data_IF_994939557054
#
_entry.id   IF_994939557054
#
_cell.length_a   1.000
_cell.length_b   1.000
_cell.length_c   1.000
_cell.angle_alpha   90.00
_cell.angle_beta   90.00
_cell.angle_gamma   90.00
#
_symmetry.space_group_name_H-M   'P 1'
#
loop_
_entity.id
_entity.type
_entity.pdbx_description
1 polymer ?
#
# COMPACT_ATOMS: atom_id res chain seq x y z
N UNK A 1 14.61 -10.43 -10.47
CA UNK A 1 13.43 -11.22 -9.63
C UNK A 1 12.56 -9.71 -9.52
N UNK A 2 11.38 -9.79 -9.91
CA UNK A 2 10.40 -8.51 -9.94
C UNK A 2 9.52 -9.14 -8.46
N UNK A 3 9.10 -8.21 -7.85
CA UNK A 3 8.17 -7.95 -6.41
C UNK A 3 7.29 -6.92 -6.38
N UNK A 4 6.14 -7.77 -6.25
CA UNK A 4 4.81 -7.16 -5.96
C UNK A 4 4.75 -6.78 -4.32
N UNK A 5 3.70 -5.89 -3.59
CA UNK A 5 3.90 -5.42 -2.62
C UNK A 5 2.86 -6.62 -1.58
N UNK A 6 2.90 -8.01 -2.67
CA UNK A 6 1.60 -8.98 -1.66
C UNK A 6 2.74 -9.56 -0.94
N UNK A 7 1.68 -10.64 -0.47
CA UNK A 7 2.70 -11.55 1.30
C UNK A 7 3.44 -12.66 0.41
N UNK A 8 2.86 -12.76 -1.04
CA UNK A 8 4.11 -13.24 -1.79
C UNK A 8 5.72 -13.00 -2.01
N UNK A 9 5.76 -11.90 -1.79
CA UNK A 9 7.34 -11.33 -2.33
C UNK A 9 8.35 -11.89 -1.37
N UNK A 10 7.70 -11.73 -0.37
CA UNK A 10 8.70 -12.83 0.82
C UNK A 10 9.53 -14.05 0.45
N UNK A 11 7.96 -14.90 0.15
CA UNK A 11 8.68 -16.35 0.07
C UNK A 11 8.87 -16.54 -1.64
N UNK A 12 8.42 -15.73 -2.83
CA UNK A 12 9.63 -15.61 -3.93
C UNK A 12 10.85 -14.94 -3.28
N UNK A 13 11.21 -14.36 -3.11
CA UNK A 13 12.76 -13.98 -2.25
C UNK A 13 13.35 -15.09 -1.99
N UNK A 14 12.84 -15.48 -1.05
CA UNK A 14 13.75 -16.91 -0.06
C UNK A 14 13.98 -17.90 -1.22
N UNK A 15 12.89 -18.17 -1.87
CA UNK A 15 12.89 -19.23 -3.03
C UNK A 15 14.48 -18.73 -4.29
N UNK A 16 14.30 -17.11 -4.75
CA UNK A 16 14.70 -16.83 -5.72
C UNK A 16 16.63 -16.82 -4.90
N UNK A 17 16.65 -16.49 -4.02
CA UNK A 17 17.68 -16.45 -2.91
C UNK A 17 18.41 -18.00 -3.14
N UNK A 18 17.50 -19.01 -2.30
CA UNK A 18 17.90 -19.91 -2.84
C UNK A 18 18.74 -20.74 -3.64
N UNK A 19 17.62 -20.49 -4.95
CA UNK A 19 17.95 -20.77 -6.20
C UNK A 19 19.13 -20.26 -6.79
N UNK A 20 19.81 -18.71 -6.59
CA UNK A 20 20.84 -18.46 -7.27
C UNK A 20 22.34 -18.62 -5.97
N UNK A 21 22.17 -19.03 -4.87
CA UNK A 21 22.94 -19.62 -4.21
C UNK A 21 23.56 -21.14 -4.56
N UNK A 22 22.23 -21.74 -5.04
CA UNK A 22 22.46 -23.11 -5.70
C UNK A 22 23.26 -23.13 -6.90
N UNK A 23 23.27 -21.54 -7.73
CA UNK A 23 24.16 -21.44 -8.80
C UNK A 23 24.74 -20.73 -9.12
N UNK A 24 25.38 -20.00 -7.99
CA UNK A 24 26.32 -18.99 -7.80
C UNK A 24 26.06 -17.46 -8.55
N UNK A 25 24.71 -17.75 -8.85
CA UNK A 25 24.31 -16.37 -9.52
C UNK A 25 24.31 -15.35 -9.07
N UNK A 26 23.80 -13.59 -9.45
CA UNK A 26 23.34 -12.81 -8.80
C UNK A 26 22.14 -12.62 -8.80
N UNK A 27 21.38 -11.39 -7.98
CA UNK A 27 20.10 -11.20 -8.27
C UNK A 27 19.92 -10.02 -8.14
N UNK A 28 19.15 -9.65 -9.24
CA UNK A 28 18.30 -8.08 -9.19
C UNK A 28 16.79 -7.90 -8.79
N UNK A 29 16.64 -6.98 -7.59
CA UNK A 29 15.48 -7.39 -7.51
C UNK A 29 14.89 -6.25 -8.12
N UNK A 30 13.60 -6.40 -8.76
CA UNK A 30 12.64 -4.94 -9.19
C UNK A 30 11.44 -5.38 -8.77
N UNK A 31 10.88 -3.65 -8.39
CA UNK A 31 9.78 -3.51 -7.94
C UNK A 31 8.69 -2.40 -9.13
N UNK A 32 8.22 -3.38 -10.02
CA UNK A 32 7.71 -2.04 -10.89
C UNK A 32 5.98 -1.49 -9.94
N UNK A 33 6.31 -0.35 -10.07
CA UNK A 33 5.59 0.76 -9.67
C UNK A 33 4.25 1.56 -10.58
N UNK A 34 2.97 1.25 -10.59
CA UNK A 34 1.85 2.11 -11.11
C UNK A 34 2.51 3.33 -11.29
N UNK A 35 1.81 3.98 -12.61
CA UNK A 35 1.32 5.26 -11.72
C UNK A 35 0.05 5.61 -11.05
N UNK A 36 0.28 6.35 -9.75
CA UNK A 36 -0.69 6.06 -9.00
C UNK A 36 -1.59 7.20 -9.44
N UNK A 37 -1.66 7.71 -10.07
CA UNK A 37 -2.39 8.84 -10.68
C UNK A 37 -3.73 8.23 -11.46
N UNK A 38 -3.82 7.43 -11.57
CA UNK A 38 -4.59 6.47 -12.93
C UNK A 38 -6.32 5.99 -12.28
N UNK A 39 -6.03 5.23 -10.88
CA UNK A 39 -7.19 4.29 -10.33
C UNK A 39 -7.25 4.54 -8.58
N UNK A 40 -8.87 4.53 -8.63
CA UNK A 40 -8.97 4.25 -6.76
C UNK A 40 -8.53 5.21 -5.83
N UNK A 41 -8.64 4.75 -4.85
CA UNK A 41 -8.32 5.93 -3.51
C UNK A 41 -6.84 6.02 -3.31
N UNK A 42 -5.97 5.67 -4.68
CA UNK A 42 -4.88 6.36 -4.12
C UNK A 42 -5.07 7.31 -5.61
N UNK A 43 -5.49 7.72 -6.32
CA UNK A 43 -5.90 8.94 -7.60
C UNK A 43 -6.62 9.84 -6.52
N UNK A 44 -7.58 9.78 -5.31
CA UNK A 44 -7.66 10.60 -4.78
C UNK A 44 -6.83 11.32 -3.87
N UNK A 45 -5.78 10.44 -3.36
CA UNK A 45 -4.71 11.15 -2.49
C UNK A 45 -2.85 11.49 -3.61
N UNK A 46 -3.26 11.26 -4.66
CA UNK A 46 -2.13 11.53 -5.55
C UNK A 46 -2.92 13.22 -6.24
N UNK A 47 -4.31 13.35 -6.06
CA UNK A 47 -4.87 14.39 -6.47
C UNK A 47 -5.15 15.65 -5.78
N UNK A 48 -4.76 15.27 -3.91
CA UNK A 48 -4.91 15.86 -2.91
C UNK A 48 -3.07 16.53 -2.74
N UNK A 49 -2.30 15.48 -3.26
CA UNK A 49 -0.43 16.06 -3.02
C UNK A 49 0.11 15.11 -3.72
N UNK A 50 0.15 14.92 -4.63
CA UNK A 50 1.52 14.34 -5.61
C UNK A 50 2.40 14.12 -5.15
N UNK A 51 3.27 15.42 -4.36
CA UNK A 51 4.24 15.10 -3.49
C UNK A 51 4.37 14.61 -2.37
N UNK A 52 3.30 14.01 -1.81
CA UNK A 52 3.72 13.57 -0.31
C UNK A 52 3.42 12.16 -0.67
N UNK A 53 1.81 12.09 -2.13
CA UNK A 53 1.91 10.52 -2.45
C UNK A 53 3.06 10.17 -2.78
N UNK A 54 3.63 10.86 -3.59
CA UNK A 54 5.26 10.05 -4.75
C UNK A 54 6.34 9.70 -3.42
N UNK A 55 6.38 10.17 -2.47
CA UNK A 55 7.56 9.98 -1.44
C UNK A 55 6.73 8.59 -0.61
N UNK A 56 5.66 8.72 0.08
CA UNK A 56 5.15 7.64 0.53
C UNK A 56 5.21 6.67 -0.75
N UNK A 57 4.92 6.49 -1.54
CA UNK A 57 4.65 4.96 -2.57
C UNK A 57 6.57 5.12 -2.92
N UNK A 58 7.38 6.06 -3.06
CA UNK A 58 8.61 5.42 -3.17
C UNK A 58 9.03 5.10 -1.59
N UNK A 59 9.13 5.33 -0.52
CA UNK A 59 9.29 4.78 0.70
C UNK A 59 8.61 3.47 1.06
N UNK A 60 7.32 3.29 0.47
CA UNK A 60 7.27 1.74 0.46
C UNK A 60 7.49 1.03 -1.06
N UNK A 61 7.82 1.47 -1.93
CA UNK A 61 8.66 0.41 -2.75
C UNK A 61 10.31 0.31 -2.32
N UNK A 62 10.84 1.52 -1.81
CA UNK A 62 11.95 0.91 -1.15
C UNK A 62 12.45 0.21 -0.11
N UNK A 63 11.47 -0.09 0.54
CA UNK A 63 11.46 -1.05 2.03
C UNK A 63 11.25 -2.09 1.05
N UNK A 64 10.62 -2.11 0.42
CA UNK A 64 10.48 -3.57 -0.46
C UNK A 64 11.49 -4.18 -0.99
N UNK A 65 11.60 -3.27 -1.84
CA UNK A 65 13.30 -4.01 -2.15
C UNK A 65 14.43 -3.85 -0.88
N UNK A 66 14.57 -3.35 -0.34
CA UNK A 66 15.48 -3.33 0.65
C UNK A 66 15.55 -4.53 1.39
N UNK A 67 14.39 -5.25 2.03
CA UNK A 67 14.11 -6.33 2.66
C UNK A 67 14.62 -7.59 1.61
N UNK A 68 14.50 -7.89 0.43
CA UNK A 68 14.79 -8.85 0.01
C UNK A 68 15.93 -8.84 -0.43
N UNK A 69 17.11 -7.64 -0.45
CA UNK A 69 18.31 -7.71 -0.91
C UNK A 69 18.87 -7.36 0.77
N UNK A 70 18.38 -7.41 2.02
CA UNK A 70 18.37 -8.00 3.24
C UNK A 70 18.85 -9.15 3.08
N UNK A 71 17.56 -9.83 3.00
CA UNK A 71 17.56 -11.33 2.74
C UNK A 71 18.82 -11.83 1.89
N UNK A 72 19.16 -11.58 0.78
CA UNK A 72 20.26 -11.76 -0.34
C UNK A 72 21.81 -11.91 0.34
N UNK A 73 21.70 -10.42 1.25
CA UNK A 73 22.61 -10.50 1.61
C UNK A 73 23.12 -11.24 3.03
N UNK A 74 22.02 -11.58 3.59
CA UNK A 74 22.21 -12.75 5.15
C UNK A 74 22.30 -13.93 4.53
N UNK A 75 22.02 -14.29 2.82
CA UNK A 75 22.40 -15.75 2.61
C UNK A 75 23.57 -15.87 1.60
N UNK A 76 24.35 -14.42 1.63
CA UNK A 76 25.78 -14.50 1.14
C UNK A 76 25.84 -14.41 -0.65
N UNK A 77 24.14 -13.54 -0.74
CA UNK A 77 24.05 -13.55 -2.24
C UNK A 77 24.19 -12.53 -2.58
N UNK A 78 25.02 -12.06 -3.79
CA UNK A 78 25.31 -10.70 -4.66
C UNK A 78 24.15 -10.33 -5.11
N UNK A 79 23.02 -9.23 -4.27
CA UNK A 79 22.39 -8.52 -4.84
C UNK A 79 22.32 -7.05 -4.87
N UNK A 80 21.43 -6.64 -6.16
CA UNK A 80 21.14 -5.29 -6.59
C UNK A 80 19.47 -4.92 -6.51
N UNK A 81 19.09 -3.34 -6.40
CA UNK A 81 17.79 -3.46 -6.53
C UNK A 81 17.60 -2.13 -7.37
N UNK A 82 15.82 -2.52 -7.59
CA UNK A 82 15.95 -1.58 -9.05
C UNK A 82 13.83 -0.89 -8.52
N UNK A 83 13.53 0.13 -8.92
CA UNK A 83 12.18 0.63 -8.82
C UNK A 83 12.31 0.82 -10.00
N UNK A 84 10.68 0.95 -10.64
CA UNK A 84 10.40 1.06 -11.93
C UNK A 84 9.64 1.92 -11.76
N UNK A 85 9.11 3.68 -12.44
CA UNK A 85 7.08 3.36 -12.45
C UNK A 85 7.08 3.00 -13.97
N UNK A 86 6.13 2.36 -14.35
CA UNK A 86 5.20 2.07 -15.50
C UNK A 86 3.89 1.24 -15.48
N UNK A 87 3.11 1.76 -16.33
CA UNK A 87 1.19 1.38 -16.22
C UNK A 87 1.42 -0.07 -17.04
N UNK A 88 2.69 -0.50 -18.01
CA UNK A 88 2.85 -1.88 -18.38
C UNK A 88 4.24 -2.60 -17.77
N UNK A 89 3.08 -3.29 -15.96
CA UNK A 89 4.42 -4.10 -15.41
C UNK A 89 5.33 -4.89 -15.69
N UNK A 90 4.78 -5.86 -17.21
CA UNK A 90 5.02 -6.73 -17.83
C UNK A 90 6.26 -6.76 -18.88
N UNK A 91 6.24 -5.42 -19.59
CA UNK A 91 7.35 -4.89 -20.42
C UNK A 91 8.47 -3.79 -19.59
N UNK A 92 8.07 -3.47 -18.61
CA UNK A 92 9.06 -2.86 -17.66
C UNK A 92 10.18 -3.79 -16.89
N UNK A 93 9.59 -4.95 -16.41
CA UNK A 93 10.02 -6.26 -15.80
C UNK A 93 11.09 -6.51 -17.66
N UNK A 94 10.62 -6.97 -18.21
CA UNK A 94 11.42 -7.67 -19.68
C UNK A 94 12.46 -6.45 -20.29
N UNK A 95 12.26 -5.54 -20.03
CA UNK A 95 12.94 -4.58 -20.57
C UNK A 95 14.18 -4.07 -19.54
N UNK A 96 13.84 -3.90 -18.17
CA UNK A 96 14.96 -4.16 -17.13
C UNK A 96 16.00 -5.45 -16.68
N UNK A 97 15.68 -6.59 -17.02
CA UNK A 97 15.91 -7.79 -17.37
C UNK A 97 16.96 -7.55 -18.80
N UNK A 98 16.64 -7.08 -19.72
CA UNK A 98 17.60 -6.46 -20.64
C UNK A 98 18.66 -5.86 -20.80
N UNK A 99 18.22 -4.43 -19.87
CA UNK A 99 19.19 -3.35 -19.71
C UNK A 99 20.00 -4.32 -19.00
N UNK A 100 19.67 -4.73 -18.02
CA UNK A 100 20.93 -5.60 -16.55
C UNK A 100 21.76 -6.90 -17.32
N UNK A 101 21.42 -7.14 -18.82
CA UNK A 101 21.76 -8.28 -19.12
C UNK A 101 21.79 -9.59 -18.28
N UNK A 102 20.33 -9.36 -17.77
CA UNK A 102 19.90 -10.77 -16.76
C UNK A 102 19.68 -11.80 -17.99
N UNK A 103 20.03 -13.05 -17.68
CA UNK A 103 20.10 -14.62 -18.62
C UNK A 103 18.76 -15.18 -18.28
N UNK A 104 18.54 -14.73 -17.35
CA UNK A 104 17.36 -15.48 -16.10
C UNK A 104 16.07 -14.55 -15.82
N UNK A 105 14.51 -14.40 -15.87
CA UNK A 105 13.80 -13.78 -15.18
C UNK A 105 13.03 -14.81 -13.81
N UNK A 106 13.00 -14.50 -13.00
CA UNK A 106 12.27 -15.63 -11.97
C UNK A 106 11.03 -14.81 -11.94
N UNK A 107 10.36 -15.43 -11.70
CA UNK A 107 8.27 -14.85 -11.34
C UNK A 107 7.48 -15.43 -9.95
N UNK A 108 7.18 -14.96 -9.38
CA UNK A 108 5.94 -15.60 -8.94
C UNK A 108 4.92 -16.28 -10.04
N UNK A 109 4.08 -17.69 -9.91
CA UNK A 109 3.17 -17.82 -10.80
C UNK A 109 1.80 -16.89 -10.57
N UNK A 110 1.58 -16.46 -9.55
CA UNK A 110 0.85 -15.23 -9.03
C UNK A 110 1.22 -13.90 -8.45
N UNK A 111 0.92 -13.15 -8.00
CA UNK A 111 0.92 -12.07 -7.45
C UNK A 111 -0.54 -11.79 -6.15
N UNK A 112 -0.77 -10.19 -6.59
CA UNK A 112 -1.68 -9.57 -5.64
C UNK A 112 -3.15 -9.83 -6.01
N UNK A 113 -3.71 -10.42 -7.24
CA UNK A 113 -4.55 -10.59 -7.63
C UNK A 113 -4.80 -12.39 -7.42
N UNK A 114 -5.70 -12.76 -5.83
CA UNK A 114 -6.03 -13.89 -6.20
C UNK A 114 -7.01 -13.99 -7.57
N UNK A 115 -6.56 -14.90 -8.53
CA UNK A 115 -7.82 -15.31 -9.34
C UNK A 115 -8.64 -16.49 -8.14
N UNK A 116 -9.83 -16.01 -8.93
CA UNK A 116 -11.22 -16.30 -8.52
C UNK A 116 -11.41 -17.66 -7.71
N UNK A 117 -11.75 -17.63 -6.38
CA UNK A 117 -11.59 -18.35 -5.96
C UNK A 117 -12.67 -20.06 -6.02
N UNK A 118 -12.33 -20.68 -6.62
CA UNK A 118 -13.35 -21.58 -7.16
C UNK A 118 -12.69 -22.50 -8.06
N UNK A 119 -11.85 -22.46 -9.08
CA UNK A 119 -11.54 -22.99 -10.04
C UNK A 119 -9.87 -23.71 -9.65
N UNK A 120 -9.99 -25.00 -9.34
CA UNK A 120 -9.10 -26.06 -9.22
C UNK A 120 -8.05 -26.03 -10.82
N UNK A 121 -7.25 -25.13 -10.77
CA UNK A 121 -6.58 -25.44 -12.01
C UNK A 121 -5.54 -23.65 -11.86
N UNK A 122 -3.96 -24.17 -11.89
CA UNK A 122 -2.95 -23.48 -11.60
C UNK A 122 -2.89 -21.90 -12.41
N UNK A 123 -4.05 -20.75 -12.26
CA UNK A 123 -4.04 -19.98 -13.19
C UNK A 123 -2.73 -19.28 -12.48
N UNK A 124 -2.19 -18.97 -14.15
CA UNK A 124 -0.71 -17.92 -14.30
C UNK A 124 -1.35 -16.94 -13.84
N UNK A 125 -0.46 -15.68 -13.30
CA UNK A 125 -0.88 -14.12 -13.27
C UNK A 125 -0.64 -13.71 -14.73
N UNK A 126 -1.97 -12.44 -14.53
CA UNK A 126 -2.14 -11.81 -15.92
C UNK A 126 -0.58 -11.22 -15.81
N UNK A 127 0.49 -10.85 -14.96
CA UNK A 127 1.71 -10.26 -16.01
C UNK A 127 2.98 -11.57 -16.22
N UNK A 128 2.95 -11.94 -14.93
CA UNK A 128 3.77 -13.68 -15.33
C UNK A 128 3.50 -13.93 -17.18
N UNK A 129 2.07 -14.12 -17.26
CA UNK A 129 1.78 -14.86 -19.00
C UNK A 129 2.18 -13.62 -19.49
N UNK A 130 2.16 -12.40 -19.84
CA UNK A 130 2.62 -11.21 -20.26
C UNK A 130 4.25 -11.24 -20.31
N UNK A 131 4.66 -11.82 -19.34
CA UNK A 131 6.43 -11.60 -19.19
C UNK A 131 6.72 -12.91 -20.00
N UNK A 132 6.09 -14.12 -19.98
CA UNK A 132 6.10 -15.24 -20.46
C UNK A 132 6.19 -15.40 -22.26
N UNK A 133 5.07 -14.42 -22.51
CA UNK A 133 4.72 -13.63 -24.06
C UNK A 133 6.19 -13.01 -24.78
N UNK A 134 5.95 -12.04 -23.73
CA UNK A 134 7.62 -10.58 -24.20
C UNK A 134 8.64 -11.52 -23.96
N UNK A 135 9.31 -12.13 -23.20
CA UNK A 135 10.53 -12.34 -22.80
C UNK A 135 11.01 -13.19 -23.49
N UNK A 136 12.37 -12.62 -24.30
CA UNK A 136 13.03 -13.15 -25.24
C UNK A 136 14.44 -13.73 -24.70
N UNK A 137 14.22 -14.60 -23.13
CA UNK A 137 15.10 -14.64 -22.29
C UNK A 137 14.61 -16.12 -21.48
N UNK A 138 14.84 -16.67 -21.04
CA UNK A 138 14.32 -18.04 -20.13
C UNK A 138 13.82 -17.33 -19.40
N UNK A 139 12.42 -17.74 -18.38
CA UNK A 139 11.78 -17.66 -17.22
C UNK A 139 11.45 -18.95 -16.59
N UNK A 140 11.72 -18.57 -15.26
CA UNK A 140 11.45 -19.26 -14.32
C UNK A 140 10.32 -18.98 -13.56
N UNK A 141 9.26 -19.78 -13.74
CA UNK A 141 8.09 -19.48 -12.98
C UNK A 141 8.09 -20.70 -11.26
N UNK A 142 8.07 -19.90 -10.02
CA UNK A 142 8.22 -20.12 -8.92
C UNK A 142 6.93 -20.38 -8.50
N UNK A 143 6.23 -21.85 -8.82
CA UNK A 143 5.43 -21.70 -7.72
C UNK A 143 5.42 -21.60 -6.16
N UNK A 144 4.78 -20.51 -6.20
CA UNK A 144 4.44 -19.96 -4.52
C UNK A 144 2.86 -20.22 -3.84
N UNK A 145 3.24 -21.19 -3.53
CA UNK A 145 1.99 -22.48 -2.97
C UNK A 145 1.63 -21.44 -1.79
N UNK A 146 0.70 -20.51 -1.49
CA UNK A 146 0.38 -19.99 0.22
C UNK A 146 0.05 -21.33 1.10
N UNK A 147 0.75 -21.83 1.08
CA UNK A 147 0.63 -21.94 2.90
C UNK A 147 1.09 -20.87 3.67
N UNK A 148 0.90 -19.88 3.18
CA UNK A 148 0.36 -18.73 4.46
C UNK A 148 -0.24 -19.07 5.17
N UNK A 149 -0.50 -19.38 6.05
CA UNK A 149 -1.44 -19.46 7.26
C UNK A 149 -2.29 -18.69 6.88
N UNK A 150 -3.50 -19.26 6.28
CA UNK A 150 -4.88 -17.83 6.07
C UNK A 150 -4.89 -17.23 7.10
N UNK A 151 -5.02 -15.80 7.07
CA UNK A 151 -4.80 -14.59 8.04
C UNK A 151 -6.25 -15.26 8.31
N UNK A 152 -6.89 -15.39 9.72
CA UNK A 152 -8.05 -15.35 9.98
C UNK A 152 -9.03 -14.28 10.09
N UNK A 153 -10.13 -14.22 9.43
CA UNK A 153 -11.06 -13.00 9.90
C UNK A 153 -10.86 -11.95 10.33
N UNK A 154 -10.16 -12.03 11.82
CA UNK A 154 -10.24 -10.94 12.95
C UNK A 154 -8.80 -10.68 12.23
N UNK A 155 -7.41 -11.08 11.62
CA UNK A 155 -6.16 -10.58 11.42
C UNK A 155 -6.34 -10.00 9.95
N UNK A 156 -7.55 -10.15 9.23
CA UNK A 156 -7.78 -9.72 8.11
C UNK A 156 -8.33 -8.08 8.61
N UNK A 157 -9.25 -8.47 9.01
CA UNK A 157 -10.42 -6.99 10.14
C UNK A 157 -9.43 -6.08 10.36
N UNK A 158 -7.83 -6.68 10.92
CA UNK A 158 -7.03 -5.79 11.72
C UNK A 158 -6.45 -4.85 10.66
N UNK A 159 -6.09 -5.84 9.90
CA UNK A 159 -4.62 -5.39 9.01
C UNK A 159 -5.52 -4.51 8.15
N UNK A 160 -7.31 -4.03 7.70
CA UNK A 160 -8.20 -3.72 6.94
C UNK A 160 -7.97 -2.17 7.76
N UNK A 161 -8.25 -2.18 8.99
CA UNK A 161 -8.20 -1.06 10.16
C UNK A 161 -7.15 -0.49 10.28
N UNK A 162 -5.74 -1.21 10.44
CA UNK A 162 -4.88 -0.31 9.81
C UNK A 162 -4.50 0.33 9.12
N UNK A 163 -4.55 -0.05 7.88
CA UNK A 163 -4.69 0.57 6.37
C UNK A 163 -5.39 1.97 6.36
N UNK A 164 -6.75 1.47 6.75
CA UNK A 164 -7.70 2.43 6.79
C UNK A 164 -7.13 3.24 7.76
N UNK A 165 -6.55 3.29 8.95
CA UNK A 165 -6.42 4.76 9.90
C UNK A 165 -4.26 5.04 9.34
N UNK A 166 -4.23 4.20 8.44
CA UNK A 166 -2.80 4.64 7.84
C UNK A 166 -3.42 6.12 6.40
N UNK A 167 -4.27 5.65 5.75
CA UNK A 167 -4.59 5.92 4.71
C UNK A 167 -5.04 7.39 5.32
N UNK A 168 -5.96 7.49 6.56
CA UNK A 168 -6.19 8.99 7.56
C UNK A 168 -5.31 9.59 7.82
N UNK A 169 -4.04 9.06 8.75
CA UNK A 169 -3.17 9.81 8.93
C UNK A 169 -2.34 10.68 8.05
N UNK A 170 -2.12 10.06 6.78
CA UNK A 170 -1.86 10.69 5.71
C UNK A 170 -2.59 11.56 5.18
N UNK A 171 -3.54 11.80 4.69
CA UNK A 171 -4.27 12.84 4.87
C UNK A 171 -4.64 14.02 5.95
N UNK A 172 -4.56 13.85 6.94
CA UNK A 172 -4.41 14.53 8.14
C UNK A 172 -3.26 15.51 8.18
N UNK A 173 -1.60 14.28 8.03
CA UNK A 173 -0.58 15.43 7.79
C UNK A 173 -0.80 16.03 6.34
N UNK A 174 -1.17 15.66 5.31
CA UNK A 174 -1.13 16.99 4.14
C UNK A 174 -1.97 17.85 4.67
N UNK A 175 -3.45 17.88 5.63
CA UNK A 175 -4.34 18.81 5.88
C UNK A 175 -3.45 20.07 6.48
N UNK A 176 -2.73 19.40 7.85
CA UNK A 176 -1.66 20.21 8.76
C UNK A 176 -0.88 21.04 7.69
N UNK A 177 0.24 19.67 6.78
CA UNK A 177 1.17 20.52 5.62
C UNK A 177 0.54 21.50 5.25
N UNK A 178 -0.61 21.83 4.51
CA UNK A 178 -1.36 22.49 3.79
C UNK A 178 -1.68 23.84 4.34
N UNK A 179 -2.39 23.90 5.55
CA UNK A 179 -2.81 25.02 6.82
C UNK A 179 -1.47 25.56 7.01
N UNK A 180 -0.76 24.86 7.34
CA UNK A 180 1.05 25.67 7.55
C UNK A 180 1.78 26.77 6.83
N UNK A 181 1.06 26.30 5.29
CA UNK A 181 1.96 27.28 4.37
C UNK A 181 0.99 29.08 4.70
N UNK A 182 2.15 29.50 4.48
CA UNK A 182 1.44 31.00 4.49
C UNK A 182 0.52 31.79 3.36
N UNK A 183 -0.59 32.36 3.79
CA UNK A 183 -1.57 32.74 2.75
C UNK A 183 -0.40 33.94 2.11
N UNK A 184 -0.88 34.05 0.74
CA UNK A 184 -1.87 33.42 -0.22
C UNK A 184 -1.78 32.09 -0.79
N UNK A 185 -0.60 30.95 -0.22
CA UNK A 185 -0.37 30.00 -1.19
C UNK A 185 -0.94 28.77 -0.59
N UNK A 186 -2.51 28.94 0.70
CA UNK A 186 -2.62 28.38 0.76
C UNK A 186 -3.95 27.69 -0.60
N UNK A 187 -4.12 26.57 -0.94
CA UNK A 187 -4.82 26.21 -1.73
C UNK A 187 -6.31 25.80 -1.64
N UNK A 188 -7.44 26.65 -0.97
CA UNK A 188 -8.80 26.26 -0.76
C UNK A 188 -9.69 25.09 -1.28
N UNK A 189 -9.38 24.55 -2.61
CA UNK A 189 -10.12 23.60 -3.36
C UNK A 189 -9.25 22.32 -2.81
N UNK A 190 -8.07 22.18 -2.63
CA UNK A 190 -7.45 21.22 -2.00
C UNK A 190 -7.62 21.07 -0.50
N UNK A 191 -8.07 22.02 0.44
CA UNK A 191 -8.28 21.96 1.68
C UNK A 191 -10.35 21.43 1.57
N UNK A 192 -10.86 21.52 0.72
CA UNK A 192 -12.07 21.58 0.90
C UNK A 192 -11.93 19.41 -0.09
N UNK A 193 -11.07 19.47 -0.73
CA UNK A 193 -11.08 18.17 -1.41
C UNK A 193 -10.35 17.14 0.09
N UNK A 194 -9.60 17.82 1.13
CA UNK A 194 -9.46 16.71 2.31
C UNK A 194 -10.07 16.89 3.08
N UNK A 195 -11.37 17.23 2.88
CA UNK A 195 -12.25 17.62 4.20
C UNK A 195 -13.63 16.67 3.56
N UNK A 196 -13.75 16.64 2.23
CA UNK A 196 -14.74 16.13 1.34
C UNK A 196 -14.39 14.43 2.17
N UNK A 197 -12.59 13.98 1.36
CA UNK A 197 -12.70 12.73 2.27
C UNK A 197 -12.67 12.55 3.59
N UNK A 198 -12.45 13.42 4.66
CA UNK A 198 -12.33 13.22 6.18
C UNK A 198 -13.86 13.01 6.16
N UNK A 199 -14.47 13.78 5.48
CA UNK A 199 -16.24 13.28 5.83
C UNK A 199 -17.09 12.16 5.44
N UNK A 200 -16.44 11.57 4.31
CA UNK A 200 -16.70 10.26 3.23
C UNK A 200 -16.52 8.66 3.99
N UNK A 201 -15.23 9.18 4.36
CA UNK A 201 -14.47 8.01 5.03
C UNK A 201 -14.48 7.73 6.38
N UNK A 202 -13.89 8.82 7.48
CA UNK A 202 -13.94 8.33 8.45
C UNK A 202 -15.17 8.32 9.45
N UNK A 203 -15.49 9.86 9.14
CA UNK A 203 -17.16 10.09 9.50
C UNK A 203 -18.31 9.16 9.33
N UNK A 204 -18.61 8.38 8.13
CA UNK A 204 -19.39 8.12 7.36
C UNK A 204 -19.57 6.46 7.41
N UNK A 205 -17.97 6.17 7.73
CA UNK A 205 -17.34 4.78 7.16
C UNK A 205 -17.10 3.99 8.16
N UNK A 206 -16.04 4.55 8.54
CA UNK A 206 -14.59 3.84 9.32
C UNK A 206 -15.51 3.87 10.85
N UNK A 207 -15.45 4.87 11.47
CA UNK A 207 -16.11 5.76 12.90
C UNK A 207 -17.14 4.70 13.25
N UNK A 208 -18.24 4.63 12.70
CA UNK A 208 -19.37 3.89 12.27
C UNK A 208 -18.77 2.30 12.65
N UNK A 209 -18.30 1.79 11.77
CA UNK A 209 -17.46 0.43 11.98
C UNK A 209 -16.91 -0.07 12.97
N UNK A 210 -16.13 1.01 13.60
CA UNK A 210 -15.16 0.44 14.89
C UNK A 210 -16.84 0.21 15.56
N UNK A 211 -17.03 1.86 15.66
CA UNK A 211 -18.08 2.05 16.82
C UNK A 211 -19.00 0.54 16.98
N UNK A 212 -19.71 0.48 16.00
CA UNK A 212 -20.89 -0.91 15.58
C UNK A 212 -20.44 -2.15 15.87
N UNK A 213 -19.34 -2.35 15.27
CA UNK A 213 -18.83 -3.68 15.04
C UNK A 213 -17.65 -4.00 16.41
N UNK A 214 -16.72 -3.48 16.30
CA UNK A 214 -15.30 -3.68 17.07
C UNK A 214 -15.72 -3.51 18.23
N UNK A 215 -16.16 -1.95 18.89
CA UNK A 215 -16.33 -1.53 20.15
C UNK A 215 -17.01 -2.63 21.15
N UNK A 216 -18.60 -2.84 20.02
CA UNK A 216 -19.60 -3.60 20.49
C UNK A 216 -19.24 -4.92 20.91
N UNK A 217 -18.45 -5.26 19.84
CA UNK A 217 -17.85 -7.22 20.20
C UNK A 217 -17.36 -6.98 21.17
N UNK A 218 -16.04 -6.00 21.50
CA UNK A 218 -15.49 -5.64 22.31
C UNK A 218 -16.11 -6.10 23.65
N UNK A 219 -16.85 -5.09 24.03
CA UNK A 219 -17.64 -4.75 25.10
C UNK A 219 -18.40 -6.36 25.90
N UNK A 220 -18.92 -6.35 24.75
CA UNK A 220 -19.73 -8.36 25.05
C UNK A 220 -18.45 -9.21 25.37
N UNK A 221 -17.54 -9.02 25.19
CA UNK A 221 -16.38 -10.18 25.84
C UNK A 221 -15.50 -9.74 26.75
N UNK A 222 -15.24 -8.39 27.12
CA UNK A 222 -14.53 -8.07 28.35
C UNK A 222 -14.21 -6.81 28.89
N UNK A 223 -14.77 -6.33 29.74
CA UNK A 223 -14.72 -4.94 30.12
C UNK A 223 -13.20 -4.46 30.18
N UNK A 224 -12.08 -5.26 30.18
CA UNK A 224 -11.22 -4.61 30.46
C UNK A 224 -10.48 -3.31 29.45
N UNK A 225 -10.98 -3.06 28.35
CA UNK A 225 -11.17 -1.90 27.47
C UNK A 225 -12.01 -0.92 28.04
N UNK A 226 -13.00 -0.97 28.92
CA UNK A 226 -14.07 -0.41 28.60
C UNK A 226 -13.60 1.57 28.43
N UNK A 227 -12.74 1.61 29.92
CA UNK A 227 -12.40 3.12 29.45
C UNK A 227 -11.52 3.57 28.18
N UNK A 228 -11.31 2.71 27.47
CA UNK A 228 -10.19 2.62 26.10
C UNK A 228 -11.30 2.66 25.19
N UNK A 229 -12.39 1.96 25.60
CA UNK A 229 -13.14 2.82 24.30
C UNK A 229 -14.26 3.68 24.40
N UNK A 230 -14.69 3.99 25.49
CA UNK A 230 -15.46 5.50 25.92
C UNK A 230 -14.15 6.46 25.77
N UNK A 231 -12.81 6.59 25.64
CA UNK A 231 -12.05 7.69 25.21
C UNK A 231 -11.93 7.80 23.52
N UNK A 232 -11.97 6.83 23.10
CA UNK A 232 -12.19 7.06 21.86
C UNK A 232 -13.20 7.40 21.18
N UNK A 233 -14.51 6.84 21.85
CA UNK A 233 -15.56 7.46 21.24
C UNK A 233 -16.03 8.84 21.85
N UNK A 234 -15.10 9.29 22.37
CA UNK A 234 -15.32 10.70 23.08
C UNK A 234 -14.45 11.49 21.96
N UNK A 235 -13.00 10.91 21.55
CA UNK A 235 -12.30 11.59 20.93
C UNK A 235 -13.45 11.65 19.05
N UNK A 236 -14.06 10.47 18.80
CA UNK A 236 -14.74 10.96 17.64
C UNK A 236 -16.08 11.61 17.65
N UNK A 237 -16.49 11.46 18.63
CA UNK A 237 -17.76 12.96 18.40
C UNK A 237 -17.20 14.11 18.42
N UNK A 238 -15.57 14.45 19.40
CA UNK A 238 -15.27 15.77 19.49
C UNK A 238 -14.46 15.81 17.73
N UNK A 239 -13.59 15.03 17.25
CA UNK A 239 -13.34 15.32 15.77
C UNK A 239 -14.50 15.51 14.77
N UNK A 240 -15.94 14.96 14.91
CA UNK A 240 -17.02 15.12 14.33
C UNK A 240 -17.58 16.50 14.59
N UNK A 241 -17.07 17.32 15.74
CA UNK A 241 -17.76 18.67 16.36
C UNK A 241 -16.43 19.46 15.46
N UNK A 242 -15.23 19.28 16.08
CA UNK A 242 -13.97 20.33 15.05
C UNK A 242 -13.96 20.07 13.46
N UNK A 243 -14.78 19.01 12.86
CA UNK A 243 -14.77 18.52 11.76
C UNK A 243 -15.66 19.75 11.11
N UNK A 244 -16.85 20.12 11.30
CA UNK A 244 -18.12 20.80 11.20
C UNK A 244 -17.67 22.21 11.62
N UNK A 245 -17.11 22.48 12.25
CA UNK A 245 -16.23 24.15 12.34
C UNK A 245 -15.35 24.68 11.73
N UNK A 246 -14.56 23.43 11.20
CA UNK A 246 -13.02 23.55 10.01
C UNK A 246 -13.99 23.52 8.78
N UNK A 247 -15.18 23.24 8.56
CA UNK A 247 -16.27 22.73 7.05
C UNK A 247 -16.73 24.47 6.99
N UNK A 248 -16.98 24.53 8.23
CA UNK A 248 -17.80 26.21 8.17
C UNK A 248 -17.05 27.60 7.59
N UNK A 249 -15.69 27.35 8.47
CA UNK A 249 -14.50 28.63 8.25
C UNK A 249 -13.83 28.45 6.92
N UNK A 250 -13.96 27.27 5.98
CA UNK A 250 -13.41 26.83 4.83
C UNK A 250 -14.52 27.53 3.86
N UNK A 251 -15.92 27.56 4.19
CA UNK A 251 -17.01 27.84 3.36
C UNK A 251 -17.34 29.41 3.54
N UNK A 252 -16.77 30.38 4.49
CA UNK A 252 -16.48 31.50 4.90
C UNK A 252 -15.30 32.06 4.87
N UNK A 253 -14.56 31.67 3.83
CA UNK A 253 -13.18 31.93 3.37
C UNK A 253 -12.31 32.23 4.68
N UNK A 254 -12.40 31.83 5.75
CA UNK A 254 -11.69 32.17 6.77
C UNK A 254 -10.83 31.09 7.23
N UNK A 255 -9.75 31.12 6.50
CA UNK A 255 -8.71 30.28 6.19
C UNK A 255 -7.76 30.22 7.91
N UNK A 256 -7.57 31.68 7.89
CA UNK A 256 -6.92 31.62 9.32
C UNK A 256 -6.99 31.16 10.45
N UNK A 257 -8.30 31.22 10.52
CA UNK A 257 -9.35 30.11 11.64
C UNK A 257 -8.58 28.45 11.87
N UNK A 258 -7.99 28.01 10.06
CA UNK A 258 -8.00 26.64 10.35
C UNK A 258 -6.85 26.64 11.17
N UNK A 259 -5.88 27.27 11.53
CA UNK A 259 -4.32 26.91 11.86
C UNK A 259 -4.17 26.71 13.49
N UNK A 260 -5.74 27.28 13.60
CA UNK A 260 -5.67 27.49 15.32
C UNK A 260 -6.41 26.29 16.09
#
# INVERSE_FOLDING_TARGET
VPLDASPLAAVLTERAVAYARATSARISFLHVRGDLGSHGDGALLHALSPALFAEAASGNAAVLVARAEAVARAAGVPADTLVVTSERPAEAIVRAAQDRGADLIALASHGRRKGLEGLKGALIGSVTRQVLELAGLPVLVMAVETHLPQRSDEQRALALLRDEHRSLAAVLHALLAEVQRPPPAQDPALLGAMLFYIEQFPERLHHPKEETQLFARLRQRTSAFDGLLAELQAQHTQGASTFAALQRSLRAGELVDFAA
#
